data_IF_404080486367
#
_entry.id   IF_404080486367
#
_cell.length_a   1.000
_cell.length_b   1.000
_cell.length_c   1.000
_cell.angle_alpha   90.00
_cell.angle_beta   90.00
_cell.angle_gamma   90.00
#
_symmetry.space_group_name_H-M   'P 1'
#
loop_
_entity.id
_entity.type
_entity.pdbx_description
1 polymer ?
#
# COMPACT_ATOMS: atom_id res chain seq x y z
N UNK A 1 27.20 29.42 -34.32
CA UNK A 1 26.21 30.54 -34.81
C UNK A 1 25.95 30.16 -36.36
N UNK A 2 24.66 29.42 -36.58
CA UNK A 2 23.82 30.34 -36.50
C UNK A 2 22.48 29.21 -36.03
N UNK A 3 21.44 29.70 -35.31
CA UNK A 3 20.22 28.83 -35.18
C UNK A 3 19.85 28.53 -35.98
N UNK A 4 19.32 27.05 -36.05
CA UNK A 4 18.28 27.13 -37.12
C UNK A 4 16.90 27.38 -36.99
N UNK A 5 16.40 28.20 -37.93
CA UNK A 5 15.37 29.55 -37.63
C UNK A 5 13.91 28.27 -37.37
N UNK A 6 13.46 28.17 -35.88
CA UNK A 6 12.93 27.50 -35.73
C UNK A 6 11.09 28.17 -36.17
N UNK A 7 11.08 28.97 -36.53
CA UNK A 7 9.63 29.23 -36.93
C UNK A 7 9.88 28.87 -38.66
N UNK A 8 10.65 29.03 -39.13
CA UNK A 8 11.28 28.51 -40.35
C UNK A 8 10.63 26.52 -40.47
N UNK A 9 11.11 26.00 -39.56
CA UNK A 9 10.94 24.32 -39.49
C UNK A 9 9.21 24.16 -39.09
N UNK A 10 9.23 25.06 -38.27
CA UNK A 10 7.69 25.02 -38.07
C UNK A 10 6.41 25.39 -39.07
N UNK A 11 6.90 26.22 -39.82
CA UNK A 11 5.93 26.63 -41.20
C UNK A 11 6.36 25.22 -42.18
N UNK A 12 7.43 24.72 -42.06
CA UNK A 12 7.60 23.46 -42.76
C UNK A 12 6.68 22.22 -42.32
N UNK A 13 6.70 21.82 -41.28
CA UNK A 13 5.96 20.52 -41.00
C UNK A 13 4.31 21.35 -40.95
N UNK A 14 3.64 22.77 -41.50
CA UNK A 14 2.59 23.07 -41.52
C UNK A 14 1.82 22.53 -42.87
N UNK A 15 3.03 23.30 -43.69
CA UNK A 15 2.92 23.17 -45.17
C UNK A 15 3.13 21.81 -45.48
N UNK A 16 4.06 21.19 -45.29
CA UNK A 16 4.03 19.68 -45.36
C UNK A 16 2.62 18.50 -44.56
N UNK A 17 1.68 18.62 -44.33
CA UNK A 17 0.66 18.42 -43.61
C UNK A 17 -0.55 18.35 -45.26
N UNK A 18 -0.79 17.19 -45.91
CA UNK A 18 -1.60 17.00 -47.00
C UNK A 18 -3.16 17.07 -46.43
N UNK A 19 -4.02 17.80 -47.16
CA UNK A 19 -4.83 18.47 -46.98
C UNK A 19 -5.50 16.88 -47.42
N UNK A 20 -5.67 15.63 -46.29
CA UNK A 20 -6.57 14.51 -46.89
C UNK A 20 -8.10 15.33 -46.91
N UNK A 21 -8.41 14.66 -48.27
CA UNK A 21 -10.11 14.80 -48.30
C UNK A 21 -10.70 14.17 -47.13
N UNK A 22 -11.53 15.06 -46.29
CA UNK A 22 -12.38 14.36 -44.96
C UNK A 22 -13.12 13.11 -45.32
N UNK A 23 -12.21 12.19 -45.01
CA UNK A 23 -13.18 11.51 -44.49
C UNK A 23 -13.84 11.87 -43.48
N UNK A 24 -14.96 11.82 -42.83
CA UNK A 24 -15.83 12.30 -41.71
C UNK A 24 -15.54 10.73 -40.57
N UNK A 25 -14.44 11.21 -40.21
CA UNK A 25 -13.86 10.32 -38.79
C UNK A 25 -14.91 11.25 -38.05
N UNK A 26 -16.30 10.54 -37.92
CA UNK A 26 -16.37 11.16 -36.91
C UNK A 26 -15.99 11.70 -35.79
N UNK A 27 -15.58 12.96 -35.33
CA UNK A 27 -14.72 13.24 -34.38
C UNK A 27 -15.91 12.39 -32.97
N UNK A 28 -16.10 11.24 -32.44
CA UNK A 28 -16.66 11.01 -31.75
C UNK A 28 -15.73 11.53 -30.43
N UNK A 29 -16.31 12.41 -29.61
CA UNK A 29 -15.08 12.96 -28.50
C UNK A 29 -14.92 12.03 -27.38
N UNK A 30 -13.71 11.60 -27.63
CA UNK A 30 -12.93 10.27 -26.87
C UNK A 30 -13.43 10.81 -25.46
N UNK A 31 -15.38 10.59 -24.96
CA UNK A 31 -15.33 10.83 -23.76
C UNK A 31 -14.41 9.47 -22.98
N UNK A 32 -13.24 9.39 -22.26
CA UNK A 32 -12.72 9.06 -21.17
C UNK A 32 -13.77 9.05 -20.09
N UNK A 33 -14.70 7.35 -20.22
CA UNK A 33 -15.10 7.30 -18.89
C UNK A 33 -14.88 6.70 -18.04
N UNK A 34 -14.34 7.71 -17.11
CA UNK A 34 -13.86 7.53 -15.69
C UNK A 34 -14.51 6.86 -15.02
N UNK A 35 -15.77 6.76 -15.41
CA UNK A 35 -16.30 5.90 -14.44
C UNK A 35 -15.99 3.95 -14.61
N UNK A 36 -16.06 3.80 -15.59
CA UNK A 36 -15.47 2.32 -16.58
C UNK A 36 -13.74 2.28 -15.31
N UNK A 37 -13.27 3.15 -15.43
CA UNK A 37 -11.75 2.77 -15.12
C UNK A 37 -11.48 2.24 -13.36
N UNK A 38 -12.88 3.03 -12.85
CA UNK A 38 -12.58 2.51 -11.45
C UNK A 38 -13.09 1.49 -10.94
N UNK A 39 -14.31 0.83 -11.93
CA UNK A 39 -14.80 -0.41 -11.56
C UNK A 39 -13.98 -1.33 -12.07
N UNK A 40 -12.76 -1.08 -13.32
CA UNK A 40 -11.20 -1.98 -13.29
C UNK A 40 -10.80 -2.17 -12.22
N UNK A 41 -10.57 -0.87 -11.48
CA UNK A 41 -9.69 -0.94 -10.83
C UNK A 41 -10.39 -1.71 -9.17
N UNK A 42 -11.53 -1.88 -9.12
CA UNK A 42 -11.81 -2.52 -7.94
C UNK A 42 -11.72 -4.04 -8.70
N UNK A 43 -12.63 -4.34 -9.35
CA UNK A 43 -12.28 -5.85 -9.63
C UNK A 43 -10.98 -6.35 -9.41
N UNK A 44 -10.10 -5.06 -10.10
CA UNK A 44 -8.40 -5.88 -9.59
C UNK A 44 -8.07 -5.58 -8.15
N UNK A 45 -8.62 -5.18 -7.61
CA UNK A 45 -8.51 -4.62 -5.72
C UNK A 45 -8.94 -6.55 -5.35
N UNK A 46 -10.55 -6.80 -5.86
CA UNK A 46 -11.20 -7.70 -5.43
C UNK A 46 -10.17 -8.99 -5.33
N UNK A 47 -9.69 -9.37 -7.10
CA UNK A 47 -9.00 -10.16 -7.28
C UNK A 47 -7.28 -10.54 -6.75
N UNK A 48 -7.10 -9.29 -6.37
CA UNK A 48 -5.39 -9.37 -5.41
C UNK A 48 -6.07 -9.92 -3.94
N UNK A 49 -7.24 -9.39 -3.24
CA UNK A 49 -7.34 -9.88 -1.86
C UNK A 49 -7.90 -11.70 -2.42
N UNK A 50 -8.62 -11.82 -3.21
CA UNK A 50 -9.05 -13.52 -3.09
C UNK A 50 -7.89 -14.44 -3.69
N UNK A 51 -6.68 -13.91 -4.30
CA UNK A 51 -5.66 -14.45 -4.70
C UNK A 51 -4.71 -14.61 -3.41
N UNK A 52 -4.37 -13.37 -2.83
CA UNK A 52 -4.16 -13.72 -1.31
C UNK A 52 -4.90 -14.68 -0.13
N UNK A 53 -5.61 -14.55 -0.36
CA UNK A 53 -6.64 -15.60 0.48
C UNK A 53 -6.47 -16.90 -0.02
N UNK A 54 -6.21 -17.23 -1.13
CA UNK A 54 -6.25 -18.78 -1.44
C UNK A 54 -4.57 -18.84 -1.01
N UNK A 55 -3.55 -18.23 -1.43
CA UNK A 55 -2.06 -18.51 -0.63
C UNK A 55 -1.65 -18.54 0.43
N UNK A 56 -3.18 -17.69 1.36
CA UNK A 56 -3.27 -18.46 3.28
C UNK A 56 -3.65 -19.54 3.08
N UNK A 57 -4.37 -19.97 2.15
CA UNK A 57 -5.21 -21.40 2.74
C UNK A 57 -4.05 -22.55 2.10
N UNK A 58 -2.95 -22.25 1.86
CA UNK A 58 -1.65 -23.20 1.33
C UNK A 58 -0.51 -23.11 2.34
N UNK A 59 -1.02 -22.48 2.77
CA UNK A 59 0.78 -21.96 3.90
C UNK A 59 0.97 -23.66 4.58
N UNK A 60 2.56 -23.18 5.15
CA UNK A 60 2.87 -24.90 5.36
C UNK A 60 2.31 -24.86 6.38
N UNK A 61 2.33 -26.04 7.36
CA UNK A 61 2.14 -26.12 8.69
C UNK A 61 3.09 -25.22 9.74
N UNK A 62 1.88 -24.56 10.46
CA UNK A 62 2.65 -23.72 11.88
C UNK A 62 4.62 -24.24 12.63
N UNK A 63 4.53 -25.78 11.91
CA UNK A 63 5.87 -26.41 12.34
C UNK A 63 7.04 -26.11 11.46
N UNK A 64 6.81 -25.96 10.25
CA UNK A 64 7.54 -25.67 9.22
C UNK A 64 8.80 -25.15 9.79
N UNK A 65 9.98 -25.38 9.61
CA UNK A 65 11.15 -24.18 9.85
C UNK A 65 10.97 -22.88 8.64
N UNK A 66 10.44 -23.03 7.44
CA UNK A 66 9.93 -22.08 6.73
C UNK A 66 9.17 -21.40 6.93
N UNK A 67 8.20 -21.18 7.69
CA UNK A 67 6.62 -21.04 8.48
C UNK A 67 6.52 -19.21 8.32
N UNK A 68 7.96 -18.97 9.04
CA UNK A 68 7.50 -17.46 9.07
C UNK A 68 8.46 -16.81 7.85
N UNK A 69 9.23 -17.17 7.31
CA UNK A 69 9.51 -16.78 6.03
C UNK A 69 8.37 -16.69 4.68
N UNK A 70 7.42 -17.67 4.65
CA UNK A 70 6.10 -17.85 4.04
C UNK A 70 5.52 -16.73 4.36
N UNK A 71 5.03 -16.31 5.90
CA UNK A 71 4.23 -15.20 6.12
C UNK A 71 4.62 -14.12 6.05
N UNK A 72 5.60 -13.75 6.08
CA UNK A 72 6.54 -12.26 5.55
C UNK A 72 6.20 -11.92 4.09
N UNK A 73 6.33 -13.45 3.51
CA UNK A 73 6.26 -13.09 1.91
C UNK A 73 4.42 -12.55 1.91
N UNK A 74 3.99 -13.51 2.51
CA UNK A 74 2.03 -13.15 2.33
C UNK A 74 2.29 -11.76 2.73
N UNK A 75 2.67 -11.46 4.38
CA UNK A 75 2.38 -10.17 4.20
C UNK A 75 2.92 -8.85 3.89
N UNK A 76 4.53 -9.56 2.53
CA UNK A 76 4.74 -8.14 1.80
C UNK A 76 3.63 -8.41 0.56
N UNK A 77 2.43 -9.25 0.04
CA UNK A 77 2.13 -9.49 -0.96
C UNK A 77 0.49 -8.26 -0.52
N UNK A 78 0.40 -8.95 1.10
CA UNK A 78 -1.09 -7.64 1.64
C UNK A 78 -0.69 -6.33 1.24
N UNK A 79 0.22 -6.21 1.63
CA UNK A 79 0.58 -4.43 1.79
C UNK A 79 1.14 -4.02 0.27
N UNK A 80 1.36 -4.91 -0.52
CA UNK A 80 1.32 -3.90 -1.92
C UNK A 80 0.27 -3.90 -2.83
N UNK A 81 -0.83 -4.89 -2.51
CA UNK A 81 -1.90 -4.80 -2.17
C UNK A 81 -3.08 -3.45 -1.90
N UNK A 82 -2.46 -3.51 -0.77
CA UNK A 82 -3.25 -2.28 0.32
C UNK A 82 -2.71 -0.92 -0.40
N UNK A 83 -1.24 -1.21 -0.66
CA UNK A 83 -1.11 -0.15 -1.39
C UNK A 83 -1.92 0.56 -2.39
N UNK A 84 -1.85 -0.29 -3.55
CA UNK A 84 -2.73 -0.32 -4.70
C UNK A 84 -4.40 0.33 -4.62
N UNK A 85 -4.97 -0.99 -3.89
CA UNK A 85 -6.41 -0.15 -3.36
C UNK A 85 -6.48 0.94 -2.50
N UNK A 86 -5.26 1.52 -2.34
CA UNK A 86 -5.73 2.86 -1.66
C UNK A 86 -5.36 4.00 -2.64
N UNK A 87 -4.53 3.74 -3.86
CA UNK A 87 -4.08 4.13 -4.99
C UNK A 87 -5.22 4.08 -5.37
N UNK A 88 -6.28 3.52 -6.00
CA UNK A 88 -7.45 3.25 -6.56
C UNK A 88 -8.69 4.06 -5.78
N UNK A 89 -8.74 3.67 -4.38
CA UNK A 89 -9.67 4.59 -3.90
C UNK A 89 -9.38 6.02 -3.82
N UNK A 90 -8.46 5.97 -3.84
CA UNK A 90 -8.07 7.98 -4.00
C UNK A 90 -8.42 8.34 -5.40
N UNK A 91 -7.85 7.61 -6.65
CA UNK A 91 -9.30 8.46 -7.75
C UNK A 91 -10.00 7.61 -8.09
N UNK A 92 -10.72 7.17 -7.27
CA UNK A 92 -12.29 6.65 -7.22
C UNK A 92 -13.10 7.79 -6.54
N UNK A 93 -12.71 7.95 -5.42
CA UNK A 93 -13.00 9.48 -4.16
C UNK A 93 -12.83 10.74 -5.61
N UNK A 94 -11.88 10.97 -5.98
CA UNK A 94 -11.76 12.06 -6.76
C UNK A 94 -12.34 12.07 -8.00
N UNK A 95 -12.82 11.03 -8.63
CA UNK A 95 -13.82 10.97 -9.96
C UNK A 95 -14.89 10.79 -9.31
N UNK A 96 -15.46 11.13 -7.99
CA UNK A 96 -16.96 10.60 -7.56
C UNK A 96 -17.62 9.06 -8.14
N UNK A 97 -16.78 8.13 -7.82
CA UNK A 97 -17.32 6.67 -8.40
C UNK A 97 -17.67 6.03 -6.84
N UNK A 98 -19.01 5.42 -7.25
CA UNK A 98 -19.84 4.30 -6.67
C UNK A 98 -18.85 3.15 -6.41
N UNK A 99 -17.76 2.77 -6.36
CA UNK A 99 -17.04 1.67 -5.90
C UNK A 99 -15.75 2.31 -4.78
N UNK A 100 -16.27 3.48 -4.46
CA UNK A 100 -15.55 4.10 -2.86
C UNK A 100 -15.91 3.39 -1.98
N UNK A 101 -17.16 3.05 -1.71
CA UNK A 101 -17.39 2.29 -0.44
C UNK A 101 -16.69 0.68 -0.69
N UNK A 102 -16.76 -0.17 -1.72
CA UNK A 102 -16.19 -1.23 -2.25
C UNK A 102 -14.76 -1.11 -2.06
N UNK A 103 -13.89 0.01 -2.70
CA UNK A 103 -12.63 -0.43 -2.56
C UNK A 103 -12.12 -0.09 -0.82
N UNK A 104 -13.02 0.65 -0.12
CA UNK A 104 -12.48 1.04 1.74
C UNK A 104 -13.24 -0.39 2.14
N UNK A 105 -14.04 -1.23 1.53
CA UNK A 105 -14.11 -2.54 2.28
C UNK A 105 -12.82 -3.32 2.14
N UNK A 106 -12.35 -3.35 0.52
CA UNK A 106 -11.40 -4.41 0.61
C UNK A 106 -9.92 -3.83 0.76
N UNK A 107 -9.49 -2.43 1.35
CA UNK A 107 -8.67 -1.82 2.05
C UNK A 107 -8.81 -2.40 3.40
N UNK A 108 -9.99 -2.25 4.20
CA UNK A 108 -10.02 -2.92 5.17
C UNK A 108 -9.91 -4.66 5.58
N UNK A 109 -10.08 -5.42 4.66
CA UNK A 109 -10.01 -6.51 4.51
C UNK A 109 -8.77 -6.67 4.24
N UNK A 110 -8.01 -6.55 3.61
CA UNK A 110 -6.71 -6.26 3.09
C UNK A 110 -5.64 -5.78 4.67
N UNK A 111 -5.87 -5.26 5.05
CA UNK A 111 -5.27 -4.34 6.47
C UNK A 111 -6.11 -5.82 7.45
N UNK A 112 -6.85 -6.03 7.85
CA UNK A 112 -7.08 -7.33 8.64
C UNK A 112 -6.49 -8.26 8.46
N UNK A 113 -6.59 -8.92 7.35
CA UNK A 113 -6.03 -9.99 6.47
C UNK A 113 -4.52 -10.30 6.96
N UNK A 114 -3.44 -9.29 7.13
CA UNK A 114 -2.01 -8.48 7.18
C UNK A 114 -2.34 -8.79 8.68
N UNK A 115 -3.02 -8.13 9.75
CA UNK A 115 -3.00 -8.64 10.99
C UNK A 115 -3.20 -9.37 11.94
N UNK A 116 -4.05 -10.12 10.99
CA UNK A 116 -4.50 -12.14 11.77
C UNK A 116 -2.79 -12.81 10.88
N UNK A 117 -2.07 -11.84 10.35
CA UNK A 117 -0.74 -13.08 9.25
C UNK A 117 0.18 -12.63 10.78
N UNK A 118 0.49 -11.62 11.33
CA UNK A 118 1.26 -10.63 11.67
C UNK A 118 1.19 -11.50 13.63
N UNK A 119 -0.32 -11.90 13.63
CA UNK A 119 -0.94 -12.63 14.44
C UNK A 119 -0.36 -14.05 14.77
N UNK A 120 -0.29 -14.57 13.82
CA UNK A 120 0.75 -16.03 13.85
C UNK A 120 2.42 -16.30 13.91
N UNK A 121 2.77 -14.73 14.32
CA UNK A 121 4.24 -14.68 14.49
C UNK A 121 4.50 -13.58 15.66
N UNK A 122 3.59 -14.12 17.25
CA UNK A 122 3.56 -12.87 17.80
C UNK A 122 4.70 -12.50 18.64
N UNK A 123 5.87 -13.65 18.56
CA UNK A 123 7.49 -13.34 19.08
C UNK A 123 8.27 -12.57 18.37
N UNK A 124 7.84 -12.49 16.79
CA UNK A 124 8.56 -11.54 16.09
C UNK A 124 8.50 -9.84 16.41
N UNK A 125 9.76 -9.42 15.96
CA UNK A 125 9.63 -8.12 16.68
C UNK A 125 9.08 -7.20 15.90
N UNK A 126 8.28 -7.75 14.38
CA UNK A 126 7.71 -6.74 13.82
C UNK A 126 6.32 -7.08 14.05
N UNK A 127 5.84 -8.02 14.47
CA UNK A 127 4.59 -7.99 15.18
C UNK A 127 4.28 -7.40 16.52
N UNK A 128 5.32 -7.76 17.31
CA UNK A 128 5.53 -6.89 18.54
C UNK A 128 5.28 -5.72 18.99
N UNK A 129 6.18 -5.20 17.85
CA UNK A 129 6.04 -3.58 17.40
C UNK A 129 4.44 -3.21 16.98
N UNK A 130 4.45 -3.73 15.98
CA UNK A 130 2.93 -3.50 15.29
C UNK A 130 2.13 -2.99 16.25
N UNK A 131 1.57 -4.51 17.00
CA UNK A 131 1.09 -4.09 18.44
C UNK A 131 1.67 -3.15 19.43
N UNK A 132 2.43 -3.27 19.98
CA UNK A 132 2.77 -1.89 20.63
C UNK A 132 2.27 -0.32 20.01
N UNK A 133 2.91 -0.45 18.94
CA UNK A 133 2.47 1.02 18.29
C UNK A 133 0.41 1.49 18.04
N UNK A 134 -0.11 -0.01 17.98
CA UNK A 134 -1.68 0.06 18.18
C UNK A 134 -1.99 0.15 19.73
N UNK A 135 -1.34 -0.35 20.76
CA UNK A 135 -1.62 0.05 21.91
C UNK A 135 -1.19 1.46 22.37
N UNK A 136 0.02 2.03 22.26
CA UNK A 136 0.28 3.13 22.23
C UNK A 136 -0.82 4.19 22.12
N UNK A 137 -0.57 5.52 23.22
CA UNK A 137 -1.95 6.92 22.96
C UNK A 137 -1.00 7.60 21.98
N UNK A 138 0.38 7.47 21.75
CA UNK A 138 0.98 8.39 20.69
C UNK A 138 0.66 7.95 19.73
N UNK A 139 0.81 9.24 18.72
CA UNK A 139 0.26 9.11 17.23
C UNK A 139 1.84 8.69 16.85
N UNK A 140 1.62 7.81 15.65
CA UNK A 140 2.66 7.33 15.01
C UNK A 140 3.93 8.32 14.50
N UNK A 141 3.91 9.29 14.16
CA UNK A 141 4.88 10.66 14.15
C UNK A 141 5.76 10.89 14.83
N UNK A 142 5.29 10.33 16.52
CA UNK A 142 5.57 10.66 17.27
C UNK A 142 6.42 9.82 17.53
N UNK A 143 5.95 8.35 18.06
CA UNK A 143 6.85 7.60 17.47
C UNK A 143 7.60 6.87 16.58
N UNK A 144 7.66 7.30 15.58
CA UNK A 144 8.78 7.45 14.59
C UNK A 144 10.22 8.39 14.54
N UNK A 145 9.92 9.14 15.55
CA UNK A 145 10.72 10.06 16.56
C UNK A 145 11.43 9.64 16.94
N UNK A 146 10.50 9.01 18.35
CA UNK A 146 11.22 8.27 19.28
C UNK A 146 12.25 7.36 18.66
N UNK A 147 12.18 6.19 18.05
CA UNK A 147 12.77 5.34 17.67
C UNK A 147 13.94 6.17 16.36
N UNK A 148 13.75 7.41 15.69
CA UNK A 148 14.52 8.42 15.17
C UNK A 148 14.48 7.48 13.73
N UNK A 149 13.68 7.50 12.99
CA UNK A 149 13.21 6.58 11.78
C UNK A 149 12.10 7.70 11.18
N UNK A 150 12.14 7.85 9.66
CA UNK A 150 11.74 8.70 9.06
C UNK A 150 9.79 8.03 8.95
N UNK A 151 8.36 8.10 8.17
CA UNK A 151 7.49 7.78 7.76
C UNK A 151 7.84 6.69 7.36
N UNK A 152 8.59 6.81 6.11
CA UNK A 152 8.93 5.06 5.33
C UNK A 152 9.61 4.23 5.49
N UNK A 153 10.40 4.50 6.45
CA UNK A 153 11.02 3.59 7.67
C UNK A 153 9.99 3.40 8.37
N UNK A 154 9.49 3.89 9.47
CA UNK A 154 8.47 3.21 10.37
C UNK A 154 7.42 2.57 9.46
N UNK A 155 6.97 2.86 8.25
CA UNK A 155 6.09 2.12 6.98
C UNK A 155 6.29 0.25 6.66
N UNK A 156 8.19 0.71 6.89
CA UNK A 156 8.71 -0.47 6.75
C UNK A 156 9.10 -1.41 7.60
N UNK A 157 9.16 -0.72 8.22
CA UNK A 157 9.32 -1.73 10.25
C UNK A 157 8.20 -2.64 10.70
N UNK A 158 6.90 -2.13 10.16
CA UNK A 158 5.05 -2.35 10.73
C UNK A 158 5.18 -3.20 9.71
N UNK A 159 5.12 -2.96 8.10
CA UNK A 159 4.77 -4.16 7.25
C UNK A 159 5.41 -4.95 6.16
N UNK A 160 7.43 -4.46 6.80
CA UNK A 160 7.92 -5.68 6.19
C UNK A 160 8.94 -6.28 7.53
N UNK A 161 8.93 -5.69 8.49
CA UNK A 161 9.91 -6.03 9.06
C UNK A 161 11.19 -5.85 9.08
N UNK A 162 11.11 -4.76 8.12
CA UNK A 162 12.75 -3.61 7.67
C UNK A 162 13.27 -3.19 9.03
N UNK A 163 13.97 -3.78 9.49
CA UNK A 163 14.60 -2.35 11.08
C UNK A 163 15.96 -1.87 10.75
N UNK A 164 16.14 -0.81 10.64
CA UNK A 164 17.00 -0.13 10.43
C UNK A 164 18.30 -0.30 11.60
N UNK A 165 19.67 -0.61 10.98
CA UNK A 165 20.43 -1.29 12.24
C UNK A 165 20.54 -0.34 13.42
N UNK A 166 20.77 0.98 13.30
CA UNK A 166 20.38 2.11 14.12
C UNK A 166 19.33 2.74 14.79
N UNK A 167 18.26 1.97 14.30
CA UNK A 167 16.62 1.71 14.87
C UNK A 167 16.37 0.63 15.97
N UNK A 168 16.86 -0.47 15.80
CA UNK A 168 16.70 -1.88 16.27
C UNK A 168 16.70 -1.77 17.82
N UNK A 169 17.86 -1.09 18.90
CA UNK A 169 17.87 -0.59 20.20
C UNK A 169 16.78 -0.22 20.31
N UNK A 170 15.94 1.11 20.11
CA UNK A 170 14.91 1.75 20.54
C UNK A 170 13.95 1.05 19.87
N UNK A 171 13.59 0.38 18.53
CA UNK A 171 12.33 -0.70 18.87
C UNK A 171 12.36 -1.49 19.99
N UNK A 172 12.93 -1.87 20.24
CA UNK A 172 13.10 -3.27 21.23
C UNK A 172 13.01 -2.41 22.17
N UNK A 173 13.36 -1.64 23.07
CA UNK A 173 13.12 -0.22 24.03
C UNK A 173 11.29 -0.25 24.30
N UNK A 174 10.95 0.58 22.75
CA UNK A 174 9.61 0.78 22.59
C UNK A 174 8.59 -0.04 23.32
N UNK A 175 9.16 -1.35 22.46
CA UNK A 175 7.81 -2.76 22.92
C UNK A 175 7.82 -3.19 23.84
N UNK A 176 9.28 -3.31 24.61
CA UNK A 176 9.60 -3.44 26.31
C UNK A 176 8.85 -2.48 27.13
N UNK A 177 8.47 -1.23 27.25
CA UNK A 177 8.33 -0.23 28.00
C UNK A 177 6.43 -0.46 27.28
N UNK A 178 5.66 -0.78 26.09
CA UNK A 178 4.66 -0.75 25.74
C UNK A 178 4.05 -1.96 26.86
N UNK A 179 4.39 -3.12 26.34
CA UNK A 179 4.13 -4.30 27.50
C UNK A 179 4.36 -4.18 28.91
N UNK A 180 5.09 -3.68 29.09
CA UNK A 180 5.62 -3.50 30.92
C UNK A 180 4.26 -2.88 31.67
N UNK A 181 4.04 -1.94 30.49
CA UNK A 181 2.71 -0.52 30.87
C UNK A 181 1.58 -1.46 31.04
N UNK A 182 1.14 -2.43 30.05
CA UNK A 182 -0.05 -3.07 29.69
C UNK A 182 -0.23 -4.57 31.21
N UNK A 183 0.83 -5.01 31.27
CA UNK A 183 0.98 -6.03 32.16
C UNK A 183 1.02 -5.44 33.57
N UNK A 184 1.07 -4.25 33.80
CA UNK A 184 1.08 -3.00 35.32
C UNK A 184 -0.75 -2.83 35.42
N UNK A 185 -0.99 -2.72 34.28
CA UNK A 185 -2.27 -2.48 34.48
C UNK A 185 -3.48 -3.66 34.52
N UNK A 186 -2.93 -4.79 33.96
CA UNK A 186 -3.51 -5.73 34.09
C UNK A 186 -3.49 -6.64 35.43
N UNK A 187 -2.34 -6.53 35.73
CA UNK A 187 -2.36 -6.70 37.50
C UNK A 187 -2.69 -6.10 38.52
N UNK A 188 -3.74 -5.23 38.34
CA UNK A 188 -4.23 -4.20 39.27
C UNK A 188 -5.78 -4.15 38.88
N UNK A 189 -6.14 -5.11 38.14
CA UNK A 189 -7.79 -5.39 38.11
C UNK A 189 -7.95 -6.64 38.78
#
# INVERSE_FOLDING_TARGET
>A
MVAADPDAELARLIAAQPSNPTAVRRAGAVVVDRHSDTDVLEGYAEAQLDAIKSVIDRLPATTSNEYETYILSVIAQCVKAEMLAASSWRVAVNAGADSTGRLMEHLRALEATRGALLERMPTSLSARFDRACAQSSLPEAVVAALIGVGADEMWDIRNRGVIPAGALPRVRAFVDAIEASHDADEGQQ
#
